data_IF_574959497559
#
_entry.id   IF_574959497559
#
_cell.length_a   1.000
_cell.length_b   1.000
_cell.length_c   1.000
_cell.angle_alpha   90.00
_cell.angle_beta   90.00
_cell.angle_gamma   90.00
#
_symmetry.space_group_name_H-M   'P 1'
#
loop_
_entity.id
_entity.type
_entity.pdbx_description
1 polymer ?
#
# COMPACT_ATOMS: atom_id res chain seq x y z
N UNK A 1 9.21 20.32 0.76
CA UNK A 1 7.98 19.08 0.08
C UNK A 1 7.87 18.00 0.16
N UNK A 2 7.39 17.14 0.98
CA UNK A 2 7.92 15.63 0.35
C UNK A 2 6.84 15.40 -1.07
N UNK A 3 7.84 15.08 -1.70
CA UNK A 3 7.83 14.28 -2.91
C UNK A 3 6.67 13.06 -2.94
N UNK A 4 5.06 13.27 -3.71
CA UNK A 4 4.16 12.04 -3.49
C UNK A 4 4.60 10.98 -4.35
N UNK A 5 5.65 10.81 -5.33
CA UNK A 5 6.07 10.34 -5.96
C UNK A 5 7.40 8.97 -5.24
N UNK A 6 7.89 9.92 -4.50
CA UNK A 6 9.35 9.05 -3.41
C UNK A 6 8.37 8.23 -2.69
N UNK A 7 7.29 8.71 -2.00
CA UNK A 7 6.24 8.04 -1.06
C UNK A 7 5.63 6.77 -1.75
N UNK A 8 5.38 6.88 -2.60
CA UNK A 8 4.62 5.82 -3.58
C UNK A 8 5.86 4.83 -3.62
N UNK A 9 7.18 4.87 -3.88
CA UNK A 9 7.79 4.01 -4.02
C UNK A 9 8.45 3.52 -2.71
N UNK A 10 8.49 4.28 -1.85
CA UNK A 10 9.16 3.52 -0.53
C UNK A 10 7.94 2.90 0.26
N UNK A 11 6.56 2.99 -0.18
CA UNK A 11 5.52 2.37 -0.34
C UNK A 11 5.76 0.64 -0.77
N UNK A 12 5.93 0.92 -1.98
CA UNK A 12 6.10 -0.19 -2.71
C UNK A 12 7.52 -0.85 -2.23
N UNK A 13 8.10 -0.48 -1.79
CA UNK A 13 9.67 -1.04 -1.36
C UNK A 13 9.37 -1.81 -0.19
N UNK A 14 8.58 -1.11 0.55
CA UNK A 14 8.24 -2.15 2.49
C UNK A 14 7.52 -3.05 1.82
N UNK A 15 6.33 -3.20 1.12
CA UNK A 15 5.82 -4.86 1.09
C UNK A 15 6.56 -5.67 -0.16
N UNK A 16 7.05 -5.29 -0.93
CA UNK A 16 8.70 -6.10 -2.00
C UNK A 16 9.07 -6.52 -0.59
N UNK A 17 9.86 -6.12 0.68
CA UNK A 17 10.50 -6.40 0.85
C UNK A 17 10.08 -7.43 2.28
N UNK A 18 8.24 -7.50 2.65
CA UNK A 18 7.88 -8.64 3.43
C UNK A 18 8.28 -9.67 2.45
N UNK A 19 7.47 -9.51 0.65
CA UNK A 19 6.88 -10.67 0.06
C UNK A 19 8.37 -11.67 -0.39
N UNK A 20 9.76 -10.72 -0.54
CA UNK A 20 11.07 -11.26 -1.16
C UNK A 20 11.03 -12.49 -0.04
N UNK A 21 10.92 -12.79 1.52
CA UNK A 21 11.01 -13.74 2.22
C UNK A 21 10.31 -15.05 1.75
N UNK A 22 9.43 -14.84 0.66
CA UNK A 22 8.50 -15.81 0.44
C UNK A 22 9.27 -16.77 -0.60
N UNK A 23 10.02 -16.48 -1.55
CA UNK A 23 11.11 -16.64 -2.38
C UNK A 23 10.29 -17.28 -3.63
N UNK A 24 9.08 -16.67 -3.53
CA UNK A 24 8.47 -16.82 -5.46
C UNK A 24 8.69 -15.60 -6.25
N UNK A 25 9.73 -15.79 -6.91
CA UNK A 25 9.81 -14.74 -7.78
C UNK A 25 9.02 -14.05 -8.65
N UNK A 26 8.34 -15.51 -9.25
CA UNK A 26 7.04 -14.88 -10.32
C UNK A 26 6.11 -14.51 -9.76
N UNK A 27 5.54 -14.79 -8.62
CA UNK A 27 4.38 -14.09 -7.45
C UNK A 27 4.93 -12.77 -7.38
N UNK A 28 5.82 -12.44 -6.90
CA UNK A 28 6.57 -11.35 -6.53
C UNK A 28 6.01 -10.26 -8.06
N UNK A 29 6.59 -10.25 -8.93
CA UNK A 29 6.34 -10.47 -10.21
C UNK A 29 4.98 -9.63 -10.54
N UNK A 30 4.52 -10.59 -10.43
CA UNK A 30 2.99 -10.34 -10.72
C UNK A 30 2.14 -9.12 -9.54
N UNK A 31 2.61 -9.25 -8.66
CA UNK A 31 2.06 -8.68 -7.55
C UNK A 31 2.63 -6.92 -7.94
N UNK A 32 3.85 -7.13 -8.73
CA UNK A 32 4.53 -5.75 -8.71
C UNK A 32 4.15 -5.21 -9.95
N UNK A 33 3.31 -5.76 -10.55
CA UNK A 33 2.73 -5.57 -12.30
C UNK A 33 1.39 -5.09 -11.39
N UNK A 34 0.26 -5.67 -10.62
CA UNK A 34 -0.20 -5.32 -10.29
C UNK A 34 -0.71 -3.99 -9.34
N UNK A 35 0.78 -3.49 -8.47
CA UNK A 35 0.89 -2.61 -8.14
C UNK A 35 1.04 -1.40 -8.96
N UNK A 36 2.09 -1.43 -9.70
CA UNK A 36 2.17 -0.67 -10.88
C UNK A 36 0.90 0.00 -11.62
N UNK A 37 0.00 -0.83 -12.10
CA UNK A 37 -1.12 -0.56 -12.75
C UNK A 37 -2.05 0.10 -11.88
N UNK A 38 -2.39 0.18 -10.41
CA UNK A 38 -3.19 1.18 -9.83
C UNK A 38 -2.47 2.46 -9.06
N UNK A 39 -0.53 2.36 -9.40
CA UNK A 39 0.15 3.30 -8.65
C UNK A 39 -0.34 4.69 -9.19
N UNK A 40 -0.73 4.50 -10.48
CA UNK A 40 -1.10 6.43 -11.28
C UNK A 40 -2.31 6.31 -10.11
N UNK A 41 -3.25 6.48 -9.89
CA UNK A 41 -4.41 6.44 -9.06
C UNK A 41 -4.35 7.01 -7.81
N UNK A 42 -3.19 5.59 -7.14
CA UNK A 42 -2.83 6.14 -5.89
C UNK A 42 -1.69 7.41 -5.74
N UNK A 43 -1.45 7.72 -6.31
CA UNK A 43 -0.42 8.86 -6.27
C UNK A 43 -1.13 9.95 -6.75
N UNK A 44 -2.76 10.09 -7.15
CA UNK A 44 -3.36 11.25 -7.20
C UNK A 44 -4.37 11.32 -6.43
N UNK A 45 -4.83 10.30 -5.54
CA UNK A 45 -5.24 9.98 -4.25
C UNK A 45 -4.86 11.18 -3.37
N UNK A 46 -3.25 10.35 -3.02
CA UNK A 46 -2.33 10.69 -2.12
C UNK A 46 -1.36 12.40 -2.37
N UNK A 47 -1.69 13.05 -3.18
CA UNK A 47 -2.15 14.68 -3.36
C UNK A 47 -3.20 15.38 -2.33
N UNK A 48 -4.01 14.57 -2.18
CA UNK A 48 -5.10 15.10 -1.27
C UNK A 48 -5.31 14.88 -0.22
N UNK A 49 -4.17 13.83 0.42
CA UNK A 49 -4.45 12.96 1.94
C UNK A 49 -3.21 13.26 2.84
N UNK A 50 -3.15 14.11 3.94
CA UNK A 50 -2.11 13.75 5.14
C UNK A 50 -1.86 12.52 4.84
N UNK A 51 -0.50 12.29 4.62
CA UNK A 51 0.34 11.25 4.69
C UNK A 51 0.79 10.30 5.56
N UNK A 52 0.19 10.43 7.22
CA UNK A 52 0.58 10.59 8.32
C UNK A 52 -0.32 9.00 8.97
N UNK A 53 -1.30 8.97 8.30
CA UNK A 53 -1.93 7.39 8.69
C UNK A 53 -1.34 6.49 7.96
N UNK A 54 -1.23 6.24 6.38
CA UNK A 54 -0.47 5.28 5.95
C UNK A 54 0.63 4.74 6.38
N UNK A 55 1.65 5.44 7.28
CA UNK A 55 2.87 4.69 7.99
C UNK A 55 2.65 4.59 9.35
N UNK A 56 1.28 5.02 10.12
CA UNK A 56 0.92 4.13 11.31
C UNK A 56 0.78 2.76 10.79
N UNK A 57 -0.02 2.38 10.03
CA UNK A 57 -0.42 0.72 9.65
C UNK A 57 1.19 0.29 9.45
N UNK A 58 2.38 0.73 8.41
CA UNK A 58 3.10 -0.37 8.37
C UNK A 58 3.71 -0.30 9.14
N UNK A 59 3.82 0.33 10.84
CA UNK A 59 4.64 0.21 11.65
C UNK A 59 3.79 -0.81 12.61
N UNK A 60 2.48 -1.12 12.56
CA UNK A 60 1.72 -1.94 12.89
C UNK A 60 2.11 -3.37 12.51
N UNK A 61 1.90 -3.18 11.09
CA UNK A 61 2.80 -4.71 10.04
C UNK A 61 3.98 -5.01 10.81
N UNK A 62 4.81 -3.89 10.99
CA UNK A 62 6.41 -4.43 10.90
C UNK A 62 6.62 -5.19 12.48
N UNK A 63 5.69 -3.96 13.73
CA UNK A 63 5.37 -5.15 15.19
C UNK A 63 5.01 -5.95 15.04
N UNK A 64 3.63 -6.47 14.19
CA UNK A 64 3.66 -8.14 14.08
C UNK A 64 4.13 -9.24 13.56
N UNK A 65 4.90 -8.50 12.24
CA UNK A 65 6.45 -9.30 12.22
C UNK A 65 7.44 -9.43 12.83
N UNK A 66 8.03 -8.62 13.95
CA UNK A 66 9.01 -8.34 14.32
C UNK A 66 8.38 -9.62 15.67
N UNK A 67 7.46 -9.62 16.03
CA UNK A 67 6.92 -10.40 17.28
C UNK A 67 6.56 -12.05 16.61
N UNK A 68 6.64 -12.19 15.51
CA UNK A 68 6.41 -13.07 14.81
C UNK A 68 4.83 -13.36 15.00
N UNK A 69 4.07 -12.59 15.46
CA UNK A 69 2.87 -12.44 15.27
C UNK A 69 2.45 -12.89 13.81
N UNK A 70 2.57 -13.78 12.98
CA UNK A 70 2.06 -14.16 12.24
C UNK A 70 0.41 -14.08 11.54
N UNK A 71 -0.45 -14.25 12.53
CA UNK A 71 -2.11 -13.94 12.62
C UNK A 71 -2.25 -12.70 12.55
N UNK A 72 -1.70 -11.62 13.36
CA UNK A 72 -1.72 -10.41 13.85
C UNK A 72 -1.14 -9.65 11.92
N UNK A 73 -0.18 -10.01 11.68
CA UNK A 73 0.58 -9.96 10.55
C UNK A 73 -0.09 -9.56 9.22
N UNK A 74 -0.93 -10.28 8.81
CA UNK A 74 -1.59 -10.86 7.81
C UNK A 74 -3.13 -10.29 7.54
N UNK A 75 -3.42 -10.22 9.10
CA UNK A 75 -4.66 -9.74 9.09
C UNK A 75 -4.66 -7.76 9.29
N UNK A 76 -3.27 -7.13 10.07
CA UNK A 76 -3.45 -5.95 9.73
C UNK A 76 -3.05 -5.72 7.68
N UNK A 77 -2.21 -6.66 7.31
CA UNK A 77 -1.78 -6.22 5.97
C UNK A 77 -2.86 -6.55 5.28
N UNK A 78 -4.12 -7.62 5.24
CA UNK A 78 -5.54 -7.46 4.74
C UNK A 78 -6.10 -6.09 4.31
N UNK A 79 -6.33 -5.58 5.99
CA UNK A 79 -7.05 -4.70 6.41
C UNK A 79 -6.79 -3.18 5.91
N UNK A 80 -5.10 -3.21 5.40
CA UNK A 80 -4.32 -2.24 4.91
C UNK A 80 -4.66 -2.39 3.51
N UNK A 81 -4.55 -3.12 2.71
CA UNK A 81 -4.62 -3.50 1.17
C UNK A 81 -6.56 -3.05 0.87
N UNK A 82 -7.19 -3.93 1.62
CA UNK A 82 -8.50 -3.76 1.43
C UNK A 82 -8.64 -2.00 1.40
N UNK A 83 -8.38 -1.54 2.67
CA UNK A 83 -9.04 -0.02 3.16
C UNK A 83 -8.73 0.91 2.12
N UNK A 84 -7.11 0.59 1.79
CA UNK A 84 -6.95 1.55 0.87
C UNK A 84 -7.47 1.58 -0.76
N UNK A 85 -7.89 0.90 -0.77
CA UNK A 85 -8.43 0.13 -2.06
C UNK A 85 -10.05 0.70 -2.32
N UNK A 86 -10.63 0.48 -1.18
CA UNK A 86 -12.48 1.50 -1.20
C UNK A 86 -11.77 2.51 -1.30
N UNK A 87 -10.98 3.19 -0.57
CA UNK A 87 -10.90 4.46 -0.61
C UNK A 87 -10.52 5.40 -1.65
N UNK A 88 -9.52 4.61 -2.47
CA UNK A 88 -9.16 5.01 -3.88
C UNK A 88 -10.45 4.63 -4.58
N UNK A 89 -10.99 3.82 -4.77
CA UNK A 89 -12.40 3.50 -5.59
C UNK A 89 -13.33 4.69 -5.10
N UNK A 90 -13.81 5.27 -3.76
CA UNK A 90 -14.34 6.32 -3.65
C UNK A 90 -13.28 7.50 -4.15
N UNK A 91 -12.45 7.81 -4.25
CA UNK A 91 -12.08 8.92 -4.73
C UNK A 91 -11.94 8.72 -6.35
N UNK A 92 -11.92 7.74 -6.85
CA UNK A 92 -12.16 7.93 -8.53
C UNK A 92 -13.66 8.05 -9.17
N UNK A 93 -14.39 7.41 -7.88
CA UNK A 93 -15.95 7.81 -8.08
C UNK A 93 -16.48 9.57 -7.95
N UNK A 94 -15.88 10.06 -7.02
CA UNK A 94 -15.83 11.61 -7.04
C UNK A 94 -15.40 12.07 -7.71
N UNK A 95 -14.02 11.85 -8.45
CA UNK A 95 -13.63 12.46 -9.32
C UNK A 95 -14.18 12.62 -10.74
N UNK A 96 -14.56 11.02 -10.73
CA UNK A 96 -15.92 11.12 -12.63
C UNK A 96 -16.72 11.94 -12.25
N UNK A 97 -17.84 12.42 -10.94
CA UNK A 97 -19.16 12.79 -10.66
C UNK A 97 -18.73 14.73 -10.99
N UNK A 98 -17.68 15.29 -10.55
CA UNK A 98 -17.19 16.59 -10.36
C UNK A 98 -16.79 16.88 -11.84
N UNK A 99 -16.85 15.50 -13.14
CA UNK A 99 -16.46 16.80 -14.35
C UNK A 99 -17.57 16.37 -15.35
#
# INVERSE_FOLDING_TARGET
>A
TTDAACFTQLNWEFHAILYARAERPRLLAMIKMLHINVDRYVRMQMAQIDNLEPQKEHYQILAACYQNDTKAALSLLKTHIDSTGEQLVIYLQQTTKTR
#
